data_IF_381724090134
#
_entry.id   IF_381724090134
#
_cell.length_a   1.000
_cell.length_b   1.000
_cell.length_c   1.000
_cell.angle_alpha   90.00
_cell.angle_beta   90.00
_cell.angle_gamma   90.00
#
_symmetry.space_group_name_H-M   'P 1'
#
loop_
_entity.id
_entity.type
_entity.pdbx_description
1 polymer ?
#
# COMPACT_ATOMS: atom_id res chain seq x y z
N UNK A 1 11.76 8.22 39.47
CA UNK A 1 12.10 9.07 38.68
C UNK A 1 12.92 8.36 37.23
N UNK A 2 12.98 7.36 36.97
CA UNK A 2 12.63 6.49 35.54
C UNK A 2 11.40 6.76 35.03
N UNK A 3 10.19 6.16 35.91
CA UNK A 3 8.98 6.54 35.03
C UNK A 3 8.67 7.73 34.55
N UNK A 4 8.57 9.12 35.21
CA UNK A 4 8.46 10.63 34.98
C UNK A 4 9.22 10.95 33.81
N UNK A 5 10.66 10.84 33.42
CA UNK A 5 11.46 10.84 32.59
C UNK A 5 10.69 10.52 31.27
N UNK A 6 10.40 8.90 31.05
CA UNK A 6 9.70 8.39 29.93
C UNK A 6 7.74 9.20 29.44
N UNK A 7 6.88 9.51 30.62
CA UNK A 7 6.05 10.25 30.13
C UNK A 7 6.13 11.85 30.17
N UNK A 8 7.43 12.78 30.51
CA UNK A 8 7.73 13.30 29.82
C UNK A 8 8.32 13.59 28.41
N UNK A 9 8.98 12.86 28.42
CA UNK A 9 9.71 12.53 26.54
C UNK A 9 8.25 12.00 25.77
N UNK A 10 7.69 11.30 26.31
CA UNK A 10 6.40 10.88 25.66
C UNK A 10 5.64 12.95 25.06
N UNK A 11 5.39 13.05 26.61
CA UNK A 11 4.70 14.84 26.72
C UNK A 11 5.34 15.53 25.40
N UNK A 12 6.74 15.41 25.64
CA UNK A 12 7.54 16.60 24.63
C UNK A 12 7.52 16.00 23.51
N UNK A 13 7.71 15.18 22.86
CA UNK A 13 7.09 14.61 21.47
C UNK A 13 6.34 14.68 20.79
N UNK A 14 4.42 14.65 21.60
CA UNK A 14 3.58 14.86 21.40
C UNK A 14 3.14 16.17 21.36
N UNK A 15 3.89 17.40 21.46
CA UNK A 15 3.73 18.81 21.72
C UNK A 15 4.57 19.20 20.48
N UNK A 16 6.49 18.43 20.59
CA UNK A 16 6.72 18.91 19.43
C UNK A 16 5.78 18.43 17.76
N UNK A 17 5.43 17.48 17.88
CA UNK A 17 4.27 16.94 16.84
C UNK A 17 3.03 17.82 16.65
N UNK A 18 2.99 18.48 17.57
CA UNK A 18 1.49 19.44 17.14
C UNK A 18 2.13 20.90 16.94
N UNK A 19 3.06 21.07 17.23
CA UNK A 19 3.54 22.37 16.75
C UNK A 19 3.76 22.14 15.31
N UNK A 20 4.79 21.26 14.58
CA UNK A 20 4.91 20.75 13.52
C UNK A 20 3.76 20.97 12.60
N UNK A 21 2.76 20.21 12.84
CA UNK A 21 1.66 19.91 12.52
C UNK A 21 0.64 21.43 12.53
N UNK A 22 0.71 21.98 13.26
CA UNK A 22 0.58 23.54 12.89
C UNK A 22 1.28 24.73 12.54
N UNK A 23 2.11 24.75 12.20
CA UNK A 23 3.08 25.02 11.31
C UNK A 23 2.98 24.36 9.63
N UNK A 24 2.95 23.37 9.45
CA UNK A 24 2.73 22.69 7.89
C UNK A 24 1.42 23.09 7.85
N UNK A 25 0.41 22.84 8.46
CA UNK A 25 -1.20 23.52 8.54
C UNK A 25 -1.04 24.85 8.39
N UNK A 26 -0.52 25.85 8.67
CA UNK A 26 -0.14 27.28 8.70
C UNK A 26 0.23 27.48 7.07
N UNK A 27 1.53 26.55 6.77
CA UNK A 27 2.08 26.85 5.39
C UNK A 27 1.16 26.28 4.23
N UNK A 28 0.15 25.40 4.45
CA UNK A 28 -0.42 24.53 3.42
C UNK A 28 -1.79 25.51 3.52
N UNK A 29 -2.08 26.38 4.25
CA UNK A 29 -3.04 27.77 3.92
C UNK A 29 -2.69 29.00 3.05
N UNK A 30 -1.32 29.25 3.44
CA UNK A 30 -0.62 30.09 2.50
C UNK A 30 -0.32 29.88 1.24
N UNK A 31 -0.44 28.63 1.20
CA UNK A 31 -0.19 28.20 -0.41
C UNK A 31 -1.40 28.10 -0.87
N UNK A 32 -2.95 28.30 -0.28
CA UNK A 32 -3.83 28.30 -0.92
C UNK A 32 -4.18 29.75 -1.88
N UNK A 33 -2.97 30.72 -1.06
CA UNK A 33 -3.18 31.90 -2.20
C UNK A 33 -2.65 31.55 -4.04
N UNK A 34 -1.67 30.84 -3.99
CA UNK A 34 -1.66 30.86 -5.18
C UNK A 34 -2.65 29.67 -6.08
N UNK A 35 -3.78 29.19 -5.76
CA UNK A 35 -5.05 29.02 -6.18
C UNK A 35 -5.84 29.85 -5.93
N UNK A 36 -5.63 31.11 -6.11
CA UNK A 36 -7.12 32.09 -6.07
C UNK A 36 -7.31 32.34 -8.03
N UNK A 37 -8.45 32.32 -8.27
CA UNK A 37 -9.42 32.93 -9.44
C UNK A 37 -9.51 34.18 -9.53
N UNK A 38 -8.68 34.65 -10.70
CA UNK A 38 -9.44 36.21 -10.79
C UNK A 38 -10.81 36.77 -11.10
N UNK A 39 -10.63 37.90 -10.11
CA UNK A 39 -12.16 37.71 -9.49
C UNK A 39 -12.90 37.13 -8.63
N UNK A 40 -12.30 36.23 -7.52
CA UNK A 40 -12.72 35.90 -6.60
C UNK A 40 -12.05 36.26 -4.98
N UNK A 41 -12.45 36.63 -3.95
CA UNK A 41 -12.40 36.64 -2.80
C UNK A 41 -11.62 35.92 -2.29
N UNK A 42 -12.06 34.53 -2.74
CA UNK A 42 -11.22 33.69 -1.53
C UNK A 42 -10.41 31.93 -2.69
N UNK A 43 -9.47 31.54 -2.60
CA UNK A 43 -9.06 30.44 -3.09
C UNK A 43 -10.07 28.64 -3.47
N UNK A 44 -9.49 28.66 -4.48
CA UNK A 44 -10.37 27.32 -5.05
C UNK A 44 -10.20 26.22 -4.41
N UNK A 45 -8.95 26.21 -3.15
CA UNK A 45 -9.27 24.96 -2.79
C UNK A 45 -8.40 25.21 -1.14
N UNK A 46 -8.66 24.51 -0.27
CA UNK A 46 -7.66 24.64 1.22
C UNK A 46 -7.08 23.22 1.45
N UNK A 47 -5.58 23.42 1.25
CA UNK A 47 -4.81 22.48 1.35
C UNK A 47 -4.44 22.28 2.71
N UNK A 48 -4.76 23.28 3.12
CA UNK A 48 -4.85 22.76 4.78
C UNK A 48 -5.91 21.34 5.18
N UNK A 49 -6.86 21.37 4.66
CA UNK A 49 -7.95 20.74 4.84
C UNK A 49 -7.15 18.81 5.26
N UNK A 50 -6.70 18.80 3.90
CA UNK A 50 -5.96 17.49 3.48
C UNK A 50 -4.77 17.58 4.37
N UNK A 51 -4.21 18.45 4.99
CA UNK A 51 -2.91 18.45 5.53
C UNK A 51 -3.55 17.68 7.30
N UNK A 52 -4.43 18.44 7.63
CA UNK A 52 -5.25 18.42 8.63
C UNK A 52 -5.88 16.75 8.97
N UNK A 53 -6.66 16.62 7.78
CA UNK A 53 -6.82 14.51 8.14
C UNK A 53 -5.97 13.94 7.66
N UNK A 54 -4.61 14.31 7.31
CA UNK A 54 -3.63 13.44 6.57
C UNK A 54 -2.85 13.52 8.38
N UNK A 55 -3.10 13.83 8.68
CA UNK A 55 -1.80 14.24 10.32
C UNK A 55 -2.26 13.53 11.31
N UNK A 56 -4.13 13.88 11.32
CA UNK A 56 -4.83 12.57 12.14
C UNK A 56 -4.59 11.57 12.13
N UNK A 57 -5.00 11.03 10.27
CA UNK A 57 -4.62 9.48 9.80
C UNK A 57 -3.46 9.56 10.26
N UNK A 58 -2.39 9.41 10.02
CA UNK A 58 -0.88 8.99 10.72
C UNK A 58 -0.61 8.83 12.02
N UNK A 59 -0.49 10.23 12.56
CA UNK A 59 -0.38 10.78 13.90
C UNK A 59 -1.71 10.11 15.41
N UNK A 60 -2.47 9.84 14.63
CA UNK A 60 -3.96 9.80 15.57
C UNK A 60 -4.14 11.06 16.11
N UNK A 61 -5.39 11.02 17.16
CA UNK A 61 -5.88 12.21 17.52
C UNK A 61 -4.69 13.11 18.18
N UNK A 62 -3.66 13.03 18.85
CA UNK A 62 -2.83 13.82 19.42
C UNK A 62 -2.06 15.25 18.35
N UNK A 63 -2.50 14.61 17.15
CA UNK A 63 -2.68 15.57 16.36
C UNK A 63 -3.56 17.01 15.91
N UNK A 64 -4.66 16.99 16.98
CA UNK A 64 -5.86 17.55 17.05
C UNK A 64 -5.43 19.09 17.40
N UNK A 65 -4.75 19.28 18.90
CA UNK A 65 -4.09 21.07 18.87
C UNK A 65 -3.39 21.35 17.95
N UNK A 66 -2.51 20.38 17.51
CA UNK A 66 -1.76 21.24 15.94
C UNK A 66 -2.90 21.78 14.85
N UNK A 67 -3.83 20.91 14.80
CA UNK A 67 -4.72 21.45 13.59
C UNK A 67 -5.53 22.69 14.62
N UNK A 68 -6.05 22.18 15.33
CA UNK A 68 -6.62 24.08 15.98
C UNK A 68 -5.61 24.98 16.28
N UNK A 69 -4.62 24.70 16.53
CA UNK A 69 -3.71 26.04 16.33
C UNK A 69 -3.19 27.10 15.17
N UNK A 70 -3.20 25.91 14.16
CA UNK A 70 -2.90 25.89 13.00
C UNK A 70 -3.94 26.61 12.39
N UNK A 71 -5.10 26.31 12.34
CA UNK A 71 -6.16 27.24 11.57
C UNK A 71 -6.55 28.26 12.40
N UNK A 72 -6.59 28.58 14.11
CA UNK A 72 -6.75 29.74 14.26
C UNK A 72 -5.61 30.67 14.11
N UNK A 73 -4.24 30.47 14.26
CA UNK A 73 -3.13 31.05 13.34
C UNK A 73 -3.43 31.55 11.73
N UNK A 74 -3.47 30.32 10.82
CA UNK A 74 -3.87 30.79 9.61
C UNK A 74 -5.20 32.00 9.43
N UNK A 75 -6.32 31.81 10.18
CA UNK A 75 -7.45 32.47 9.95
C UNK A 75 -6.92 34.53 10.45
N UNK A 76 -6.33 34.34 11.80
CA UNK A 76 -5.81 35.47 12.28
C UNK A 76 -4.72 35.99 11.33
N UNK A 77 -4.07 35.15 10.85
CA UNK A 77 -3.22 35.64 9.31
C UNK A 77 -3.54 36.28 8.37
N UNK A 78 -4.42 36.04 7.94
CA UNK A 78 -5.68 36.01 6.76
C UNK A 78 -6.31 37.75 7.05
N UNK A 79 -6.50 38.12 8.17
CA UNK A 79 -6.88 39.12 8.16
C UNK A 79 -9.02 39.34 9.39
N UNK A 80 -9.08 37.62 9.43
CA UNK A 80 -10.02 37.59 9.94
C UNK A 80 -10.07 37.78 11.66
N UNK A 81 -11.71 38.13 11.69
CA UNK A 81 -11.56 38.60 13.46
C UNK A 81 -11.81 37.32 14.44
N UNK A 82 -11.01 37.83 15.21
CA UNK A 82 -10.68 36.67 16.43
C UNK A 82 -11.61 35.76 16.89
N UNK A 83 -12.49 36.26 17.30
CA UNK A 83 -13.86 35.44 17.69
C UNK A 83 -14.27 34.82 16.88
N UNK A 84 -14.42 35.16 15.26
CA UNK A 84 -14.57 34.61 14.32
C UNK A 84 -13.42 33.37 13.98
N UNK A 85 -11.95 33.31 13.85
CA UNK A 85 -11.05 32.62 14.17
C UNK A 85 -11.27 31.33 14.87
N UNK A 86 -11.71 31.55 16.07
CA UNK A 86 -11.64 30.62 17.25
C UNK A 86 -13.01 29.78 16.71
N UNK A 87 -13.97 30.56 15.99
CA UNK A 87 -15.43 29.56 15.97
C UNK A 87 -15.02 28.65 14.76
N UNK A 88 -14.36 29.29 13.81
CA UNK A 88 -14.38 28.64 12.74
C UNK A 88 -13.03 27.51 12.96
N UNK A 89 -11.62 27.57 13.58
CA UNK A 89 -11.34 26.49 13.82
C UNK A 89 -11.48 25.56 15.39
N UNK A 90 -12.60 25.97 15.46
CA UNK A 90 -13.15 24.54 16.15
C UNK A 90 -13.97 23.63 15.26
N UNK A 91 -14.76 24.15 14.03
CA UNK A 91 -15.69 23.76 13.07
C UNK A 91 -14.59 22.91 12.12
N UNK A 92 -13.72 23.56 12.01
CA UNK A 92 -12.15 22.47 11.32
C UNK A 92 -11.85 21.29 12.08
N UNK A 93 -11.47 22.03 13.52
CA UNK A 93 -10.80 20.38 13.90
C UNK A 93 -12.24 19.32 14.17
N UNK A 94 -13.16 19.91 14.76
CA UNK A 94 -14.26 18.46 14.98
C UNK A 94 -14.46 17.95 13.70
N UNK A 95 -14.42 18.31 11.97
CA UNK A 95 -14.98 18.35 11.23
C UNK A 95 -14.05 17.04 10.82
N UNK A 96 -12.49 17.32 11.20
CA UNK A 96 -11.53 16.32 11.04
C UNK A 96 -11.57 15.52 12.18
N UNK A 97 -11.97 15.70 12.92
CA UNK A 97 -12.21 14.85 13.79
C UNK A 97 -13.24 13.42 14.06
N UNK A 98 -14.27 13.91 13.38
CA UNK A 98 -15.77 13.12 12.80
C UNK A 98 -15.34 12.66 11.66
N UNK A 99 -14.88 13.40 10.91
CA UNK A 99 -14.14 12.14 9.47
C UNK A 99 -12.68 10.82 10.10
N UNK A 100 -11.75 11.13 10.91
CA UNK A 100 -11.30 10.32 11.61
C UNK A 100 -11.51 9.21 11.97
N UNK A 101 -12.77 9.92 12.98
CA UNK A 101 -13.17 8.60 13.69
C UNK A 101 -14.22 7.94 13.21
N UNK A 102 -14.61 7.81 12.22
CA UNK A 102 -15.72 7.05 11.43
C UNK A 102 -14.41 6.17 10.17
N UNK A 103 -13.46 7.13 10.01
CA UNK A 103 -12.36 6.10 9.04
C UNK A 103 -11.38 5.41 9.58
N UNK A 104 -11.35 5.71 11.73
CA UNK A 104 -10.78 4.26 12.23
C UNK A 104 -11.64 3.36 12.84
N UNK A 105 -13.26 3.21 12.82
CA UNK A 105 -13.74 2.36 12.86
C UNK A 105 -13.89 1.25 11.68
N UNK A 106 -12.87 1.71 10.68
CA UNK A 106 -13.01 0.25 9.50
C UNK A 106 -11.71 -0.44 9.60
N UNK A 107 -11.57 -1.67 10.67
CA UNK A 107 -10.76 -2.54 11.14
C UNK A 107 -9.67 -2.17 10.16
N UNK A 108 -9.78 -2.58 8.52
CA UNK A 108 -8.44 -3.00 7.93
C UNK A 108 -8.14 -1.21 7.08
N UNK A 109 -8.28 -0.40 7.57
CA UNK A 109 -7.99 0.72 6.59
C UNK A 109 -6.47 0.74 6.99
N UNK A 110 -5.92 1.21 6.24
CA UNK A 110 -4.67 1.33 5.75
C UNK A 110 -4.29 2.77 5.35
N UNK A 111 -3.02 3.09 5.80
CA UNK A 111 -2.61 4.75 5.19
C UNK A 111 -1.95 4.49 3.91
N UNK A 112 -1.81 3.45 3.39
CA UNK A 112 -1.02 3.26 2.10
C UNK A 112 -2.44 2.96 0.97
N UNK A 113 -3.64 3.14 1.24
CA UNK A 113 -4.67 3.37 0.17
C UNK A 113 -4.59 1.80 -0.47
N UNK A 114 -3.74 0.74 0.03
CA UNK A 114 -3.70 -0.55 -1.20
C UNK A 114 -4.85 -1.09 -1.01
N UNK A 115 -6.01 -1.33 -0.24
CA UNK A 115 -7.23 -1.79 -0.44
C UNK A 115 -9.02 -0.65 -0.82
N UNK A 116 -9.53 -1.25 -0.88
CA UNK A 116 -10.75 -0.23 -1.74
C UNK A 116 -11.56 0.26 -0.30
N UNK A 117 -11.50 -0.44 0.52
CA UNK A 117 -12.33 -0.26 1.69
C UNK A 117 -11.64 0.96 2.26
N UNK A 118 -10.30 1.34 2.65
CA UNK A 118 -9.61 2.43 3.13
C UNK A 118 -10.09 3.50 2.31
N UNK A 119 -9.64 3.54 0.86
CA UNK A 119 -10.30 4.40 -0.16
C UNK A 119 -11.88 4.74 0.06
N UNK A 120 -12.57 3.85 0.37
CA UNK A 120 -13.98 4.07 0.48
C UNK A 120 -14.57 5.26 1.52
N UNK A 121 -13.62 4.75 2.85
CA UNK A 121 -14.24 5.17 3.62
C UNK A 121 -13.31 6.72 3.89
N UNK A 122 -12.30 6.99 3.48
CA UNK A 122 -11.55 8.42 3.12
C UNK A 122 -12.16 9.08 2.19
N UNK A 123 -13.00 8.51 1.35
CA UNK A 123 -13.85 9.40 0.24
C UNK A 123 -15.04 9.71 1.33
N UNK A 124 -15.81 9.01 1.67
CA UNK A 124 -17.09 8.79 2.60
C UNK A 124 -16.63 10.12 3.52
N UNK A 125 -16.45 9.76 3.96
CA UNK A 125 -16.17 10.17 5.87
C UNK A 125 -15.01 11.66 5.83
N UNK A 126 -13.82 11.56 5.00
CA UNK A 126 -12.89 12.27 4.26
C UNK A 126 -12.93 13.49 4.13
N UNK A 127 -13.65 12.89 2.49
CA UNK A 127 -13.72 13.65 1.50
C UNK A 127 -15.34 14.48 1.39
N UNK A 128 -16.18 13.72 1.89
CA UNK A 128 -17.47 14.49 1.99
C UNK A 128 -18.24 14.55 3.20
N UNK A 129 -17.75 13.99 4.50
CA UNK A 129 -18.71 14.06 5.35
C UNK A 129 -17.66 15.20 6.31
N UNK A 130 -16.44 15.55 6.05
CA UNK A 130 -15.98 16.28 7.42
C UNK A 130 -15.73 17.40 6.35
N UNK A 131 -15.55 17.93 5.25
CA UNK A 131 -15.98 19.29 4.73
C UNK A 131 -17.52 19.84 4.84
N UNK A 132 -18.69 19.14 4.85
CA UNK A 132 -19.94 19.33 5.48
C UNK A 132 -19.69 20.16 6.51
N UNK A 133 -19.32 19.23 7.44
CA UNK A 133 -19.29 19.95 8.82
C UNK A 133 -18.67 21.01 9.07
N UNK A 134 -17.57 20.99 8.58
CA UNK A 134 -16.42 22.31 8.58
C UNK A 134 -17.10 23.53 8.21
N UNK A 135 -17.92 23.26 6.93
CA UNK A 135 -18.76 24.33 6.00
C UNK A 135 -19.65 24.84 6.69
N UNK A 136 -20.77 23.96 7.52
CA UNK A 136 -22.09 24.35 8.37
C UNK A 136 -21.46 24.78 9.50
N UNK A 137 -20.08 24.53 10.02
CA UNK A 137 -20.00 25.51 11.17
C UNK A 137 -19.63 26.56 11.33
N UNK A 138 -18.68 26.94 10.41
CA UNK A 138 -18.13 28.25 9.45
C UNK A 138 -19.31 29.06 9.82
N UNK A 139 -20.48 28.50 8.71
CA UNK A 139 -21.55 29.61 7.84
C UNK A 139 -22.57 30.12 9.28
N UNK A 140 -22.62 29.05 10.54
CA UNK A 140 -23.13 29.12 11.82
C UNK A 140 -22.50 30.54 12.35
N UNK A 141 -21.34 29.99 12.84
CA UNK A 141 -20.62 31.03 12.99
C UNK A 141 -20.65 32.86 12.25
N UNK A 142 -20.51 32.91 10.81
CA UNK A 142 -20.89 34.17 10.13
C UNK A 142 -22.41 34.19 10.35
N UNK A 143 -22.99 33.55 10.74
CA UNK A 143 -24.89 33.63 10.92
C UNK A 143 -24.87 34.16 12.50
N UNK A 144 -24.13 33.81 13.73
CA UNK A 144 -23.96 34.22 14.79
C UNK A 144 -23.23 35.25 15.08
N UNK A 145 -22.53 35.63 14.12
CA UNK A 145 -21.78 37.01 14.82
C UNK A 145 -22.02 38.25 13.75
N UNK A 146 -23.15 38.05 12.70
CA UNK A 146 -23.32 38.96 11.99
C UNK A 146 -22.61 39.48 10.81
N UNK A 147 -21.81 38.48 10.02
CA UNK A 147 -21.07 39.05 9.67
C UNK A 147 -21.25 39.31 7.78
N UNK A 148 -22.22 38.14 7.92
CA UNK A 148 -22.60 38.40 6.22
C UNK A 148 -24.45 37.89 6.54
N UNK A 149 -24.81 38.09 5.18
CA UNK A 149 -26.67 38.39 4.90
C UNK A 149 -26.63 36.64 4.70
N UNK A 150 -28.17 37.06 5.57
CA UNK A 150 -28.80 35.45 5.40
C UNK A 150 -28.68 34.69 4.22
N UNK A 151 -29.50 35.53 3.20
CA UNK A 151 -29.70 35.41 1.58
C UNK A 151 -28.19 34.90 1.09
N UNK A 152 -26.93 35.30 1.59
CA UNK A 152 -25.52 34.84 0.79
C UNK A 152 -25.26 33.85 1.68
N UNK A 153 -25.61 33.01 2.91
CA UNK A 153 -25.03 32.16 3.18
C UNK A 153 -25.38 30.36 2.77
N UNK A 154 -26.26 30.47 1.65
CA UNK A 154 -26.55 29.04 1.04
C UNK A 154 -25.04 28.64 0.06
N UNK A 155 -24.79 30.19 -0.61
CA UNK A 155 -23.64 30.26 -1.79
C UNK A 155 -22.26 29.82 -0.88
N UNK A 156 -22.16 30.85 -0.20
CA UNK A 156 -20.89 30.55 1.01
C UNK A 156 -20.63 29.21 1.55
N UNK A 157 -21.76 28.74 1.56
CA UNK A 157 -21.40 27.40 2.46
C UNK A 157 -21.09 25.80 1.14
N UNK A 158 -21.88 26.17 0.06
CA UNK A 158 -21.25 25.39 -1.04
C UNK A 158 -19.84 25.48 -1.37
N UNK A 159 -19.50 26.76 -1.32
CA UNK A 159 -18.16 27.12 -2.02
C UNK A 159 -17.24 27.05 -1.00
N UNK A 160 -17.40 27.13 0.46
CA UNK A 160 -16.72 26.46 1.60
C UNK A 160 -16.67 25.17 1.68
N UNK A 161 -17.74 24.23 1.44
CA UNK A 161 -17.68 22.81 1.34
C UNK A 161 -16.92 22.22 0.18
N UNK A 162 -16.99 23.11 -1.23
CA UNK A 162 -16.17 22.81 -2.20
C UNK A 162 -14.77 23.07 -1.92
N UNK A 163 -14.10 23.91 -0.96
CA UNK A 163 -12.75 24.50 -0.74
C UNK A 163 -12.21 23.24 -0.32
N UNK A 164 -13.32 22.57 0.88
CA UNK A 164 -12.73 21.80 2.35
C UNK A 164 -12.51 20.43 1.43
N UNK A 165 -13.26 20.28 0.55
CA UNK A 165 -13.21 18.74 -0.04
C UNK A 165 -12.56 18.59 -1.12
N UNK A 166 -11.90 19.47 -2.30
CA UNK A 166 -11.00 19.31 -3.29
C UNK A 166 -9.51 19.47 -2.03
N UNK A 167 -9.43 20.10 -1.24
CA UNK A 167 -8.39 20.52 -0.61
C UNK A 167 -7.81 18.61 0.13
N UNK A 168 -8.97 18.08 0.87
CA UNK A 168 -9.08 16.61 1.31
C UNK A 168 -8.29 15.89 0.21
N UNK A 169 -9.11 16.14 -0.99
CA UNK A 169 -9.25 14.78 -1.82
C UNK A 169 -7.53 14.90 -2.46
N UNK A 170 -7.42 15.98 -2.54
CA UNK A 170 -5.76 16.33 -3.71
C UNK A 170 -5.08 15.88 -2.42
N UNK A 171 -4.45 16.15 -1.17
CA UNK A 171 -3.59 16.64 -0.39
C UNK A 171 -3.98 15.18 0.80
N UNK A 172 -4.42 14.67 0.90
CA UNK A 172 -4.70 13.36 1.99
C UNK A 172 -3.99 12.27 1.35
N UNK A 173 -5.07 11.95 -0.28
CA UNK A 173 -4.13 10.97 -0.53
C UNK A 173 -2.84 10.68 -0.59
N UNK A 174 -2.32 11.83 -1.06
CA UNK A 174 -1.03 11.95 -1.48
C UNK A 174 0.00 11.53 0.08
N UNK A 175 -0.46 12.53 0.48
CA UNK A 175 0.63 12.30 2.25
C UNK A 175 0.31 11.48 2.66
N UNK A 176 -1.12 10.86 2.93
CA UNK A 176 -0.89 9.21 3.80
C UNK A 176 -0.44 7.99 2.84
N UNK A 177 -0.27 8.33 1.63
CA UNK A 177 0.57 7.03 0.50
C UNK A 177 2.10 7.53 1.08
N UNK A 178 2.52 8.80 0.76
CA UNK A 178 4.16 9.32 0.80
C UNK A 178 4.67 8.80 2.50
N UNK A 179 3.92 9.31 3.02
CA UNK A 179 4.05 9.40 4.52
C UNK A 179 3.90 8.42 5.22
N UNK A 180 3.03 7.32 5.29
CA UNK A 180 2.73 6.57 5.79
C UNK A 180 2.82 5.09 4.97
N UNK A 181 3.90 4.76 4.33
CA UNK A 181 4.23 3.98 3.65
C UNK A 181 5.85 4.56 3.02
N UNK A 182 6.65 2.99 3.31
CA UNK A 182 7.76 2.91 2.74
C UNK A 182 8.18 3.05 1.45
N UNK A 183 8.70 3.95 0.92
CA UNK A 183 9.38 4.12 -0.30
C UNK A 183 9.17 3.35 -1.67
N UNK A 184 8.53 3.01 -2.77
CA UNK A 184 8.54 1.69 -3.09
C UNK A 184 10.51 1.52 -3.69
N UNK A 185 10.19 0.48 -4.36
CA UNK A 185 11.90 0.01 -5.08
C UNK A 185 11.73 0.55 -6.26
N UNK A 186 12.73 1.26 -6.77
CA UNK A 186 12.85 2.07 -7.94
C UNK A 186 13.43 1.55 -9.02
N UNK A 187 12.36 1.07 -10.07
CA UNK A 187 12.94 0.47 -11.05
C UNK A 187 13.14 1.57 -12.00
N UNK A 188 13.97 1.15 -13.12
CA UNK A 188 14.52 2.37 -13.99
C UNK A 188 12.78 2.24 -15.39
N UNK A 189 12.77 1.11 -15.31
CA UNK A 189 11.28 0.95 -16.24
C UNK A 189 9.69 1.28 -15.61
N UNK A 190 9.89 1.64 -14.93
CA UNK A 190 8.71 2.20 -13.68
C UNK A 190 8.60 3.86 -13.73
N UNK A 191 10.03 4.15 -13.43
CA UNK A 191 10.34 5.20 -13.51
C UNK A 191 9.90 6.19 -15.11
N UNK A 192 10.65 5.27 -16.19
CA UNK A 192 10.28 6.02 -17.64
C UNK A 192 9.09 5.67 -17.73
N UNK A 193 8.18 4.72 -17.72
CA UNK A 193 6.97 4.87 -17.84
C UNK A 193 5.60 6.23 -17.15
N UNK A 194 6.35 6.20 -15.98
CA UNK A 194 6.02 7.36 -15.08
C UNK A 194 6.61 8.81 -15.80
N UNK A 195 7.79 8.99 -16.20
CA UNK A 195 7.55 10.36 -16.88
C UNK A 195 7.18 10.66 -18.09
N UNK A 196 7.07 9.69 -18.78
CA UNK A 196 6.13 9.44 -19.68
C UNK A 196 4.75 9.86 -19.67
N UNK A 197 4.05 9.34 -18.98
CA UNK A 197 2.81 9.41 -18.40
C UNK A 197 2.67 11.05 -17.79
N UNK A 198 3.62 11.35 -16.91
CA UNK A 198 3.42 12.56 -16.86
C UNK A 198 4.14 14.07 -17.64
N UNK A 199 4.57 13.46 -18.62
CA UNK A 199 4.72 14.40 -19.81
C UNK A 199 3.90 14.75 -20.75
N UNK A 200 3.11 13.36 -20.77
CA UNK A 200 1.45 13.26 -21.43
C UNK A 200 0.08 14.60 -20.88
N UNK A 201 0.45 13.85 -19.62
CA UNK A 201 -0.42 14.84 -18.47
C UNK A 201 -0.43 16.50 -18.78
N UNK A 202 0.80 16.35 -18.39
CA UNK A 202 1.12 17.78 -18.73
C UNK A 202 1.06 18.61 -19.79
N UNK A 203 1.00 17.80 -20.99
CA UNK A 203 1.35 18.25 -22.22
C UNK A 203 0.13 18.80 -22.50
N UNK A 204 -1.18 17.54 -22.30
CA UNK A 204 -2.39 18.11 -22.47
C UNK A 204 -3.25 19.15 -21.85
N UNK A 205 -2.77 19.26 -20.35
CA UNK A 205 -2.90 20.82 -19.72
C UNK A 205 -2.21 21.79 -20.26
N UNK A 206 -0.95 21.87 -20.57
CA UNK A 206 -0.35 23.03 -21.64
C UNK A 206 -0.93 23.37 -22.56
N UNK A 207 -1.32 22.30 -23.56
CA UNK A 207 -1.59 22.50 -24.80
C UNK A 207 -3.22 23.20 -24.49
N UNK A 208 -4.00 22.50 -23.53
CA UNK A 208 -5.43 23.23 -23.11
C UNK A 208 -5.07 24.62 -22.78
N UNK A 209 -4.01 24.85 -22.22
CA UNK A 209 -3.55 26.69 -21.79
C UNK A 209 -3.19 27.31 -22.93
N UNK A 210 -2.04 26.88 -23.97
CA UNK A 210 -1.81 27.49 -24.68
C UNK A 210 -2.93 27.66 -26.04
N UNK A 211 -3.62 27.07 -25.93
CA UNK A 211 -4.65 27.22 -27.26
C UNK A 211 -5.73 27.96 -26.86
N UNK A 212 -6.13 28.76 -25.78
CA UNK A 212 -6.98 29.73 -25.31
C UNK A 212 -8.55 29.23 -25.89
N UNK A 213 -8.81 27.94 -25.60
CA UNK A 213 -9.78 27.42 -25.31
C UNK A 213 -10.94 28.05 -24.20
N UNK A 214 -12.24 28.43 -24.68
CA UNK A 214 -13.21 28.15 -23.09
C UNK A 214 -13.46 27.33 -22.74
N UNK A 215 -13.92 27.96 -21.15
CA UNK A 215 -13.67 26.94 -20.38
C UNK A 215 -14.63 25.78 -20.41
N UNK A 216 -15.54 25.54 -21.20
CA UNK A 216 -16.42 24.16 -21.27
C UNK A 216 -15.72 23.32 -22.33
N UNK A 217 -14.60 23.87 -23.08
CA UNK A 217 -14.02 23.18 -24.24
C UNK A 217 -12.71 22.53 -22.63
N UNK A 218 -12.51 23.63 -22.24
CA UNK A 218 -11.42 23.14 -21.57
C UNK A 218 -11.82 21.88 -20.36
N UNK A 219 -13.01 22.07 -19.76
CA UNK A 219 -13.44 21.29 -18.90
C UNK A 219 -13.89 20.08 -19.57
N UNK A 220 -14.12 19.88 -20.52
CA UNK A 220 -14.41 18.36 -21.56
C UNK A 220 -13.30 17.71 -21.84
N UNK A 221 -12.26 18.78 -22.66
CA UNK A 221 -10.55 17.91 -22.84
C UNK A 221 -10.08 17.31 -21.49
N UNK A 222 -10.20 17.85 -20.12
CA UNK A 222 -9.59 18.38 -19.14
C UNK A 222 -9.89 16.03 -18.59
N UNK A 223 -11.23 16.12 -19.48
CA UNK A 223 -11.61 14.19 -19.09
C UNK A 223 -10.91 13.51 -19.81
N UNK A 224 -10.47 13.64 -20.62
CA UNK A 224 -9.10 12.79 -21.01
C UNK A 224 -7.79 12.54 -20.42
N UNK A 225 -7.75 13.25 -19.75
CA UNK A 225 -6.94 12.80 -18.63
C UNK A 225 -6.76 11.40 -17.74
N UNK A 226 -8.42 11.15 -17.38
CA UNK A 226 -8.50 10.14 -17.16
C UNK A 226 -8.15 8.62 -17.55
N UNK A 227 -8.14 8.29 -18.86
CA UNK A 227 -8.06 7.22 -19.29
C UNK A 227 -6.01 7.58 -18.93
N UNK A 228 -5.64 8.07 -19.06
CA UNK A 228 -3.76 8.39 -18.41
C UNK A 228 -3.55 7.68 -17.24
N UNK A 229 -4.62 8.21 -16.21
CA UNK A 229 -4.62 8.37 -15.25
C UNK A 229 -5.11 6.70 -13.96
N UNK A 230 -5.78 6.40 -15.32
CA UNK A 230 -6.28 4.88 -15.21
C UNK A 230 -5.12 4.16 -15.80
N UNK A 231 -4.60 4.58 -16.73
CA UNK A 231 -3.35 3.68 -17.35
C UNK A 231 -2.56 3.27 -16.28
N UNK A 232 -2.10 4.55 -15.20
CA UNK A 232 -1.18 5.13 -14.36
C UNK A 232 -1.36 3.88 -12.99
N UNK A 233 -2.48 4.11 -12.67
CA UNK A 233 -2.99 3.19 -11.48
C UNK A 233 -2.72 1.52 -11.75
N UNK A 234 -3.23 1.13 -12.93
CA UNK A 234 -3.25 -0.06 -13.59
C UNK A 234 -1.28 -0.35 -13.47
N UNK A 235 -0.88 0.13 -14.04
CA UNK A 235 0.63 -0.39 -14.49
C UNK A 235 1.54 -0.05 -13.02
N UNK A 236 1.46 1.34 -13.23
CA UNK A 236 2.50 1.67 -11.37
C UNK A 236 1.72 1.85 -10.17
N UNK A 237 2.61 1.81 -9.07
CA UNK A 237 2.36 1.93 -7.50
C UNK A 237 1.69 2.69 -7.05
N UNK A 238 0.82 2.46 -6.31
CA UNK A 238 0.13 3.49 -5.24
C UNK A 238 0.34 4.80 -5.05
N UNK A 239 2.03 5.30 -4.89
CA UNK A 239 3.04 6.32 -4.57
C UNK A 239 3.13 7.27 -6.21
N UNK A 240 3.41 6.31 -7.33
CA UNK A 240 3.43 7.12 -8.84
C UNK A 240 2.13 7.67 -9.01
N UNK A 241 0.79 6.72 -8.81
CA UNK A 241 -0.72 7.15 -9.35
C UNK A 241 -1.07 8.28 -8.05
N UNK A 242 -0.69 8.17 -6.92
CA UNK A 242 -1.08 9.44 -5.77
C UNK A 242 -0.35 10.80 -6.67
N UNK A 243 1.06 10.55 -6.49
CA UNK A 243 1.93 12.06 -7.59
C UNK A 243 1.62 12.16 -8.58
N UNK A 244 1.16 11.95 -9.61
CA UNK A 244 0.24 12.34 -11.02
C UNK A 244 -0.79 12.74 -10.57
N UNK A 245 -1.87 12.08 -9.78
CA UNK A 245 -3.13 12.76 -9.47
C UNK A 245 -3.16 14.23 -8.53
N UNK A 246 -2.06 14.32 -7.65
CA UNK A 246 -1.43 15.62 -7.30
C UNK A 246 -1.12 16.76 -8.60
N UNK A 247 0.01 16.21 -9.77
CA UNK A 247 0.69 16.82 -10.43
C UNK A 247 -1.26 17.41 -11.34
N UNK A 248 -1.47 16.66 -12.06
CA UNK A 248 -2.55 16.78 -12.38
C UNK A 248 -3.24 17.82 -11.89
N UNK A 249 -4.31 17.28 -10.32
CA UNK A 249 -5.14 18.60 -9.96
C UNK A 249 -4.44 20.11 -10.14
N UNK A 250 -2.58 19.91 -9.86
CA UNK A 250 -2.07 21.29 -9.84
C UNK A 250 -2.39 22.13 -11.01
N UNK A 251 -1.73 20.93 -12.07
CA UNK A 251 -2.18 21.52 -14.13
C UNK A 251 -3.66 22.11 -13.80
N UNK A 252 -4.38 21.02 -14.09
CA UNK A 252 -5.58 21.69 -14.23
C UNK A 252 -6.16 22.54 -13.51
N UNK A 253 -6.05 22.77 -12.52
CA UNK A 253 -6.41 24.71 -11.25
C UNK A 253 -5.13 25.52 -11.93
N UNK A 254 -3.88 25.10 -12.72
CA UNK A 254 -3.05 26.54 -13.16
C UNK A 254 -4.00 26.74 -14.27
N UNK A 255 -4.27 25.53 -15.23
CA UNK A 255 -5.21 25.62 -16.44
C UNK A 255 -5.90 26.76 -16.32
N UNK A 256 -6.90 26.49 -15.41
CA UNK A 256 -8.49 27.10 -15.20
C UNK A 256 -8.26 28.56 -14.77
N UNK A 257 -7.50 28.91 -13.76
CA UNK A 257 -6.94 30.36 -13.27
C UNK A 257 -6.17 30.66 -14.27
N UNK A 258 -6.20 30.52 -15.04
CA UNK A 258 -5.24 31.36 -16.43
C UNK A 258 -6.03 31.81 -17.66
N UNK A 259 -7.36 30.64 -17.50
CA UNK A 259 -8.56 31.02 -18.71
C UNK A 259 -9.19 32.31 -18.13
N UNK A 260 -8.99 33.59 -18.99
CA UNK A 260 -9.20 34.71 -19.52
C UNK A 260 -11.22 34.85 -19.91
N UNK A 261 -12.21 33.96 -19.13
CA UNK A 261 -13.22 33.58 -19.54
C UNK A 261 -14.33 34.00 -18.26
N UNK A 262 -15.40 34.74 -18.74
CA UNK A 262 -16.05 35.49 -18.20
C UNK A 262 -17.81 34.24 -16.79
N UNK A 263 -17.22 33.18 -17.39
CA UNK A 263 -17.90 32.00 -16.63
C UNK A 263 -17.13 31.76 -15.12
N UNK A 264 -16.02 32.35 -15.16
CA UNK A 264 -14.99 32.38 -14.16
C UNK A 264 -15.91 33.29 -12.85
N UNK A 265 -16.65 34.79 -13.55
CA UNK A 265 -16.90 35.67 -12.98
C UNK A 265 -18.55 35.33 -12.19
N UNK A 266 -19.37 34.27 -12.30
CA UNK A 266 -20.33 33.78 -11.46
C UNK A 266 -19.62 32.75 -10.44
N UNK A 267 -19.32 32.65 -9.55
CA UNK A 267 -18.78 32.26 -8.19
C UNK A 267 -18.96 31.10 -7.79
N UNK A 268 -20.34 30.74 -7.59
CA UNK A 268 -20.94 29.81 -7.51
C UNK A 268 -21.15 28.33 -8.49
N UNK A 269 -21.18 29.41 -9.99
CA UNK A 269 -21.31 28.09 -10.83
C UNK A 269 -20.32 27.36 -11.31
N UNK A 270 -18.78 27.99 -11.28
CA UNK A 270 -17.93 27.63 -12.01
C UNK A 270 -17.18 26.87 -10.71
N UNK A 271 -17.91 26.31 -9.66
CA UNK A 271 -17.11 24.96 -8.68
C UNK A 271 -17.57 24.31 -9.16
N UNK A 272 -19.04 23.83 -9.84
CA UNK A 272 -19.68 22.58 -10.22
C UNK A 272 -18.48 21.57 -11.22
N UNK A 273 -18.37 22.22 -12.72
CA UNK A 273 -17.82 21.63 -13.50
C UNK A 273 -15.77 21.53 -12.77
N UNK A 274 -15.03 21.78 -12.18
CA UNK A 274 -14.02 22.06 -11.44
C UNK A 274 -14.11 20.48 -10.21
N UNK A 275 -15.29 20.59 -9.69
CA UNK A 275 -14.93 19.76 -8.73
C UNK A 275 -15.86 18.53 -9.48
N UNK A 276 -16.41 18.34 -10.45
CA UNK A 276 -16.94 17.16 -11.21
C UNK A 276 -15.73 16.58 -11.98
N UNK A 277 -15.11 17.89 -12.92
CA UNK A 277 -13.84 16.80 -13.15
C UNK A 277 -12.80 16.23 -12.12
N UNK A 278 -12.20 16.90 -11.00
CA UNK A 278 -11.41 16.66 -10.41
C UNK A 278 -11.59 15.42 -9.59
N UNK A 279 -13.12 15.57 -9.04
CA UNK A 279 -13.69 14.37 -8.21
C UNK A 279 -13.40 13.09 -9.36
N UNK A 280 -14.25 13.20 -10.11
CA UNK A 280 -14.37 11.78 -11.00
C UNK A 280 -12.74 11.63 -11.61
N UNK A 281 -12.12 12.04 -11.63
CA UNK A 281 -10.58 11.63 -11.98
C UNK A 281 -9.94 10.88 -11.20
N UNK A 282 -9.78 12.08 -9.65
CA UNK A 282 -8.79 11.39 -8.34
C UNK A 282 -9.06 10.36 -8.03
N UNK A 283 -11.24 10.44 -7.81
CA UNK A 283 -11.47 9.22 -7.05
C UNK A 283 -11.33 8.11 -8.06
N UNK A 284 -11.91 8.17 -9.22
CA UNK A 284 -11.33 6.93 -10.07
C UNK A 284 -10.15 6.53 -10.04
N UNK A 285 -8.95 7.20 -10.19
CA UNK A 285 -7.76 6.53 -10.13
C UNK A 285 -7.09 6.23 -8.92
N UNK A 286 -8.19 6.98 -8.07
CA UNK A 286 -7.43 6.07 -6.48
C UNK A 286 -8.27 4.55 -6.42
N UNK A 287 -9.19 4.35 -6.57
CA UNK A 287 -9.88 3.07 -6.80
C UNK A 287 -9.45 2.41 -7.37
N UNK A 288 -9.11 2.37 -8.94
CA UNK A 288 -8.36 1.61 -9.21
C UNK A 288 -7.46 1.50 -9.24
N UNK A 289 -6.26 2.56 -8.59
CA UNK A 289 -5.04 1.97 -7.46
C UNK A 289 -5.23 0.99 -6.63
N UNK A 290 -6.18 0.88 -6.31
CA UNK A 290 -6.66 0.01 -4.77
C UNK A 290 -7.00 -1.17 -5.00
N UNK A 291 -7.69 -1.15 -6.14
CA UNK A 291 -8.18 -2.34 -6.65
C UNK A 291 -6.97 -3.01 -7.81
N UNK A 292 -6.28 -2.99 -8.48
CA UNK A 292 -5.40 -3.36 -9.01
C UNK A 292 -3.95 -3.91 -7.79
N UNK A 293 -4.04 -2.89 -6.54
CA UNK A 293 -3.19 -3.37 -5.72
C UNK A 293 -3.94 -5.19 -4.97
N UNK A 294 -4.83 -4.74 -4.73
CA UNK A 294 -5.36 -6.17 -4.10
C UNK A 294 -5.37 -7.07 -5.53
N UNK A 295 -5.77 -7.14 -6.68
CA UNK A 295 -5.31 -8.01 -7.68
C UNK A 295 -4.33 -8.64 -7.95
N UNK A 296 -3.37 -7.78 -7.60
CA UNK A 296 -1.70 -8.13 -8.03
C UNK A 296 -1.47 -9.00 -6.53
N UNK A 297 -1.70 -8.64 -5.55
CA UNK A 297 -1.57 -8.88 -4.24
C UNK A 297 -2.36 -10.36 -4.56
N UNK A 298 -3.44 -10.69 -4.72
CA UNK A 298 -4.02 -12.29 -4.88
C UNK A 298 -3.53 -12.59 -6.10
N UNK A 299 -3.47 -12.26 -7.35
CA UNK A 299 -2.52 -13.05 -7.83
C UNK A 299 -0.71 -13.42 -7.63
N UNK A 300 0.18 -12.80 -7.00
CA UNK A 300 1.05 -13.33 -6.22
C UNK A 300 0.75 -14.63 -5.34
N UNK A 301 -0.40 -14.52 -4.55
CA UNK A 301 -0.37 -15.17 -3.46
C UNK A 301 -1.10 -16.45 -4.34
N UNK A 302 -1.68 -16.44 -5.14
CA UNK A 302 -2.38 -17.82 -6.65
C UNK A 302 -0.70 -18.40 -6.87
N UNK A 303 -0.24 -17.39 -7.46
CA UNK A 303 0.92 -18.09 -7.73
C UNK A 303 2.04 -18.51 -7.25
N UNK A 304 2.06 -18.36 -6.13
CA UNK A 304 2.72 -19.12 -4.79
C UNK A 304 2.28 -20.55 -4.71
N UNK A 305 0.71 -20.39 -4.10
CA UNK A 305 0.31 -21.25 -4.03
C UNK A 305 -0.30 -22.62 -4.91
N UNK A 306 0.36 -21.72 -6.57
CA UNK A 306 0.00 -22.84 -7.73
C UNK A 306 1.66 -23.60 -7.76
N UNK A 307 3.00 -23.23 -7.10
CA UNK A 307 4.29 -24.00 -7.05
C UNK A 307 4.41 -23.84 -5.43
N UNK A 308 4.40 -23.88 -4.41
CA UNK A 308 4.50 -23.95 -3.33
C UNK A 308 3.83 -24.69 -2.47
N UNK A 309 4.06 -25.39 -1.33
CA UNK A 309 3.22 -26.29 -0.49
C UNK A 309 2.60 -24.89 0.64
N UNK A 310 1.45 -25.29 1.23
CA UNK A 310 1.22 -24.16 1.91
C UNK A 310 1.86 -24.04 3.35
N UNK A 311 2.02 -25.64 3.52
CA UNK A 311 2.16 -26.24 4.73
C UNK A 311 3.55 -25.09 4.96
N UNK A 312 4.85 -25.81 4.30
CA UNK A 312 6.13 -25.84 4.27
C UNK A 312 6.55 -24.71 4.10
N UNK A 313 5.93 -24.23 2.92
CA UNK A 313 6.38 -22.85 2.04
C UNK A 313 7.72 -23.45 1.27
N UNK A 314 7.87 -24.73 1.11
CA UNK A 314 8.82 -25.52 -0.04
C UNK A 314 8.34 -25.29 -1.35
N UNK A 315 8.93 -25.80 -2.42
CA UNK A 315 8.11 -26.46 -3.43
C UNK A 315 7.12 -27.67 -3.73
N UNK A 316 6.05 -27.23 -4.20
CA UNK A 316 4.99 -28.16 -4.33
C UNK A 316 5.51 -29.66 -5.44
N UNK A 317 4.38 -30.19 -5.56
CA UNK A 317 4.84 -31.68 -6.25
C UNK A 317 4.62 -31.29 -7.56
N UNK A 318 3.62 -30.27 -8.03
CA UNK A 318 3.18 -29.75 -9.46
C UNK A 318 4.41 -28.93 -10.03
N UNK A 319 5.15 -28.21 -9.08
CA UNK A 319 6.66 -27.28 -9.61
C UNK A 319 7.69 -28.43 -9.85
N UNK A 320 7.77 -29.56 -8.56
CA UNK A 320 8.32 -30.49 -8.95
C UNK A 320 8.58 -31.52 -10.46
N UNK A 321 7.12 -32.15 -10.38
CA UNK A 321 7.10 -32.68 -11.70
C UNK A 321 7.22 -32.15 -12.88
N UNK A 322 6.99 -30.57 -12.84
CA UNK A 322 7.60 -29.64 -14.20
C UNK A 322 9.11 -29.03 -13.93
N UNK A 323 9.99 -29.39 -13.00
CA UNK A 323 11.38 -29.05 -13.07
C UNK A 323 11.85 -30.15 -13.25
N UNK A 324 11.42 -31.64 -13.47
CA UNK A 324 12.34 -33.00 -13.52
C UNK A 324 12.04 -33.13 -14.95
N UNK A 325 10.87 -33.04 -15.84
CA UNK A 325 11.29 -32.62 -17.48
C UNK A 325 12.09 -31.62 -17.82
N UNK A 326 11.76 -30.58 -17.01
CA UNK A 326 12.60 -29.40 -17.79
C UNK A 326 14.20 -30.07 -17.24
N UNK A 327 14.96 -30.11 -16.59
CA UNK A 327 16.02 -30.97 -16.37
C UNK A 327 16.46 -31.62 -17.24
N UNK A 328 15.49 -33.30 -17.26
CA UNK A 328 16.05 -33.76 -18.33
C UNK A 328 16.36 -33.47 -19.74
N UNK A 329 15.77 -32.57 -20.35
CA UNK A 329 15.76 -32.21 -21.48
C UNK A 329 17.31 -31.03 -21.07
N UNK A 330 18.04 -30.54 -20.38
CA UNK A 330 19.10 -29.37 -19.96
C UNK A 330 20.47 -29.92 -19.87
N UNK A 331 21.29 -28.87 -19.95
CA UNK A 331 22.85 -29.35 -19.65
C UNK A 331 23.39 -29.60 -18.49
N UNK A 332 22.56 -29.33 -17.72
CA UNK A 332 22.86 -29.07 -15.88
C UNK A 332 23.30 -30.51 -15.21
N UNK A 333 23.74 -31.65 -15.98
CA UNK A 333 23.92 -32.64 -15.66
C UNK A 333 25.47 -32.19 -14.80
N UNK A 334 26.16 -33.52 -13.93
CA UNK A 334 24.89 -34.51 -13.63
C UNK A 334 24.24 -33.96 -12.62
N UNK A 335 22.78 -34.79 -12.51
CA UNK A 335 21.98 -34.03 -11.42
C UNK A 335 21.55 -35.35 -10.46
N UNK A 336 21.96 -34.80 -9.21
CA UNK A 336 21.67 -35.46 -8.07
C UNK A 336 19.85 -35.03 -7.74
N UNK A 337 19.46 -36.66 -7.11
CA UNK A 337 18.42 -36.61 -6.88
C UNK A 337 18.29 -37.22 -5.06
N UNK A 338 17.81 -36.63 -4.29
CA UNK A 338 17.51 -36.90 -3.05
C UNK A 338 16.06 -37.67 -2.56
N UNK A 339 15.46 -38.41 -2.27
CA UNK A 339 14.42 -38.66 -1.96
C UNK A 339 14.44 -38.53 -0.24
N UNK A 340 13.19 -38.24 0.31
CA UNK A 340 13.08 -38.05 2.13
C UNK A 340 12.13 -38.21 2.21
N UNK A 341 12.06 -39.18 3.46
CA UNK A 341 10.63 -39.45 4.14
C UNK A 341 10.27 -39.29 5.59
N UNK A 342 9.40 -38.55 6.26
CA UNK A 342 9.55 -38.65 8.14
C UNK A 342 9.28 -39.98 8.66
N UNK A 343 10.11 -40.61 9.40
CA UNK A 343 9.88 -41.74 9.74
C UNK A 343 8.56 -41.32 11.20
N UNK A 344 7.75 -42.21 11.25
CA UNK A 344 6.77 -42.71 12.09
C UNK A 344 5.39 -41.19 11.99
N UNK A 345 5.96 -40.20 11.50
CA UNK A 345 4.70 -38.73 11.55
C UNK A 345 3.47 -39.16 11.84
N UNK A 346 3.24 -40.74 11.08
CA UNK A 346 1.41 -40.99 11.68
C UNK A 346 1.38 -41.21 13.28
N UNK A 347 2.35 -41.80 13.76
CA UNK A 347 2.68 -42.00 15.25
C UNK A 347 2.64 -40.80 15.68
N UNK A 348 3.36 -40.07 15.31
CA UNK A 348 3.52 -38.70 15.99
C UNK A 348 1.76 -37.48 16.37
N UNK A 349 1.00 -38.04 14.98
CA UNK A 349 -0.12 -36.96 14.56
C UNK A 349 -0.99 -38.14 15.60
N UNK A 350 -1.38 -39.55 15.89
CA UNK A 350 -2.16 -39.95 16.47
C UNK A 350 -1.94 -39.80 17.66
N UNK A 351 -0.83 -39.73 18.64
CA UNK A 351 -0.21 -39.48 19.98
C UNK A 351 -0.03 -38.02 20.45
N UNK A 352 0.17 -36.75 19.57
CA UNK A 352 -0.14 -35.56 19.56
C UNK A 352 -0.74 -34.86 18.77
N UNK A 353 -1.24 -34.65 18.23
CA UNK A 353 -2.02 -34.35 16.93
C UNK A 353 -1.74 -33.49 15.67
N UNK A 354 -2.35 -33.64 14.70
CA UNK A 354 -2.07 -33.15 13.67
C UNK A 354 -1.38 -31.79 13.55
N UNK A 355 -1.60 -30.89 14.81
CA UNK A 355 -0.93 -29.77 14.92
C UNK A 355 0.78 -29.81 15.29
N UNK A 356 1.25 -30.37 15.83
CA UNK A 356 2.36 -31.61 16.18
C UNK A 356 3.03 -31.90 15.17
N UNK A 357 2.18 -33.38 14.18
CA UNK A 357 3.31 -33.22 12.63
C UNK A 357 3.48 -32.18 12.19
N UNK A 358 2.28 -31.36 11.86
CA UNK A 358 2.38 -30.04 10.87
C UNK A 358 3.72 -29.32 11.05
N UNK A 359 3.92 -29.03 12.89
CA UNK A 359 5.29 -28.41 13.23
C UNK A 359 6.59 -29.05 12.32
N UNK A 360 6.69 -30.84 12.77
CA UNK A 360 7.95 -31.25 13.03
C UNK A 360 7.83 -31.02 11.03
N UNK A 361 6.89 -31.00 10.53
CA UNK A 361 7.31 -31.10 8.75
C UNK A 361 7.62 -29.37 8.09
N UNK A 362 7.36 -28.37 9.15
CA UNK A 362 8.02 -26.82 8.95
C UNK A 362 9.56 -27.01 9.50
N UNK A 363 9.70 -27.88 10.92
CA UNK A 363 10.72 -27.42 11.16
C UNK A 363 11.81 -28.07 10.07
N UNK A 364 11.55 -29.39 10.10
CA UNK A 364 11.95 -30.50 8.66
C UNK A 364 12.67 -29.11 7.61
N UNK A 365 11.71 -28.46 7.08
CA UNK A 365 11.61 -27.46 6.09
C UNK A 365 12.86 -26.74 5.86
N UNK A 366 12.53 -26.04 7.18
CA UNK A 366 13.50 -24.76 7.50
C UNK A 366 14.80 -25.31 8.05
N UNK A 367 15.20 -27.04 8.08
CA UNK A 367 16.40 -27.25 8.09
C UNK A 367 17.12 -27.67 6.45
N UNK A 368 16.26 -27.66 5.25
CA UNK A 368 16.33 -28.18 4.50
C UNK A 368 17.24 -26.41 3.60
N UNK A 369 15.98 -25.27 3.79
CA UNK A 369 16.25 -23.93 3.54
C UNK A 369 17.82 -23.79 4.30
N UNK A 370 18.18 -24.18 4.99
CA UNK A 370 20.23 -23.67 5.50
C UNK A 370 20.55 -24.60 5.30
N UNK A 371 20.21 -26.05 4.58
CA UNK A 371 21.78 -26.67 3.88
C UNK A 371 21.86 -26.45 2.61
N UNK A 372 20.67 -26.00 1.96
CA UNK A 372 20.43 -26.26 0.54
C UNK A 372 20.57 -24.86 -0.15
N UNK A 373 21.03 -24.41 -1.32
CA UNK A 373 21.13 -22.99 -1.92
C UNK A 373 19.41 -22.51 -2.86
N UNK A 374 19.71 -21.05 -2.89
CA UNK A 374 18.55 -21.14 -3.51
C UNK A 374 18.06 -21.54 -5.08
N UNK A 375 19.54 -21.61 -5.78
CA UNK A 375 19.40 -22.34 -6.51
C UNK A 375 18.80 -24.25 -6.74
N UNK A 376 19.01 -24.66 -5.76
CA UNK A 376 18.57 -26.23 -5.07
C UNK A 376 17.18 -26.24 -5.36
N UNK A 377 16.59 -27.30 -5.76
CA UNK A 377 14.83 -27.51 -5.98
C UNK A 377 14.65 -28.36 -4.80
N UNK A 378 13.72 -27.77 -4.09
CA UNK A 378 13.67 -28.22 -2.36
C UNK A 378 11.71 -28.27 -2.59
N UNK A 379 11.44 -29.96 -2.74
CA UNK A 379 10.04 -29.79 -2.94
C UNK A 379 9.57 -30.51 -1.73
N UNK A 380 8.42 -30.53 -1.53
CA UNK A 380 7.45 -31.18 -1.04
C UNK A 380 6.51 -32.21 -1.73
N UNK A 381 6.49 -33.76 -1.69
CA UNK A 381 5.40 -34.44 -3.00
C UNK A 381 4.71 -34.98 -2.19
N UNK A 382 4.71 -35.15 -1.27
CA UNK A 382 3.70 -36.17 -0.75
C UNK A 382 3.47 -35.60 1.07
N UNK A 383 2.67 -36.05 1.79
CA UNK A 383 1.85 -35.89 3.12
C UNK A 383 3.26 -36.36 3.90
N UNK A 384 4.26 -36.58 4.24
CA UNK A 384 5.97 -36.83 4.62
C UNK A 384 7.15 -36.90 3.69
N UNK A 385 6.71 -37.15 2.32
CA UNK A 385 7.70 -37.28 1.32
C UNK A 385 8.23 -35.25 0.85
N UNK A 386 9.64 -35.45 0.69
CA UNK A 386 10.14 -34.47 0.11
C UNK A 386 10.97 -35.08 -0.72
N UNK A 387 11.70 -34.19 -1.85
CA UNK A 387 12.58 -34.47 -2.66
C UNK A 387 13.62 -33.17 -3.27
N UNK A 388 14.56 -33.38 -2.79
CA UNK A 388 15.89 -32.49 -3.24
C UNK A 388 16.46 -32.52 -4.48
N UNK A 389 16.64 -31.62 -5.55
CA UNK A 389 16.93 -31.78 -7.39
C UNK A 389 18.00 -30.93 -6.89
N UNK A 390 19.46 -31.42 -7.04
CA UNK A 390 20.87 -30.38 -7.00
C UNK A 390 21.45 -30.54 -8.73
N UNK A 391 21.71 -29.71 -9.24
CA UNK A 391 22.31 -29.76 -10.56
C UNK A 391 23.67 -29.33 -10.51
N UNK A 392 24.39 -29.73 -11.65
CA UNK A 392 25.61 -29.78 -11.59
C UNK A 392 26.61 -30.41 -10.48
N UNK A 393 25.62 -31.38 -9.85
CA UNK A 393 25.62 -32.26 -8.55
C UNK A 393 26.26 -33.82 -8.58
N UNK A 394 27.69 -33.93 -8.71
CA UNK A 394 27.87 -35.54 -8.44
C UNK A 394 27.64 -36.06 -7.38
N UNK A 395 27.95 -37.25 -7.05
CA UNK A 395 27.74 -38.51 -5.76
C UNK A 395 28.21 -37.74 -4.50
N UNK A 396 29.95 -37.18 -5.00
CA UNK A 396 30.11 -36.83 -3.86
C UNK A 396 29.43 -35.24 -3.20
N UNK A 397 29.30 -34.25 -4.00
CA UNK A 397 27.69 -33.35 -3.66
C UNK A 397 26.91 -33.57 -2.82
N UNK A 398 25.86 -34.94 -3.06
CA UNK A 398 25.08 -34.85 -2.76
C UNK A 398 25.16 -36.25 -1.35
N UNK A 399 26.35 -36.66 -1.23
CA UNK A 399 26.64 -37.01 0.37
C UNK A 399 27.02 -35.86 1.22
N UNK A 400 27.75 -35.00 0.74
CA UNK A 400 27.94 -33.91 1.69
C UNK A 400 26.82 -33.03 1.83
N UNK A 401 25.85 -32.96 0.83
CA UNK A 401 24.92 -32.31 1.63
C UNK A 401 24.05 -33.29 2.37
N UNK A 402 24.21 -34.72 2.22
CA UNK A 402 23.07 -35.27 3.30
C UNK A 402 24.01 -35.43 4.73
N UNK A 403 25.59 -35.17 4.52
CA UNK A 403 25.90 -35.07 5.83
C UNK A 403 25.43 -33.96 6.75
N UNK A 404 25.66 -32.72 5.92
CA UNK A 404 24.86 -31.34 6.47
C UNK A 404 23.73 -31.67 6.86
N UNK A 405 22.45 -32.19 6.10
CA UNK A 405 21.09 -32.96 6.67
C UNK A 405 21.08 -32.97 8.25
N UNK A 406 21.94 -34.64 8.56
CA UNK A 406 22.26 -34.87 9.33
C UNK A 406 23.01 -34.79 10.74
N UNK A 407 23.54 -33.24 10.28
CA UNK A 407 24.31 -32.33 11.82
C UNK A 407 22.88 -31.68 11.89
N UNK A 408 22.38 -30.90 11.16
CA UNK A 408 21.45 -30.17 11.79
C UNK A 408 20.20 -30.87 11.91
N UNK A 409 19.90 -32.28 11.67
CA UNK A 409 18.70 -32.72 12.44
C UNK A 409 19.12 -33.47 14.02
N UNK A 410 20.72 -34.03 14.00
CA UNK A 410 20.96 -33.76 15.13
C UNK A 410 21.39 -32.96 16.36
N UNK A 411 21.36 -31.83 15.64
CA UNK A 411 21.49 -30.21 16.78
C UNK A 411 19.96 -29.74 16.96
N UNK A 412 19.05 -30.39 16.36
CA UNK A 412 17.95 -29.71 16.36
C UNK A 412 16.94 -31.24 17.09
N UNK A 413 17.53 -32.56 17.52
CA UNK A 413 17.04 -33.33 18.25
C UNK A 413 18.05 -33.16 19.54
N UNK A 414 19.11 -32.67 19.40
CA UNK A 414 19.72 -31.99 20.93
C UNK A 414 18.81 -31.05 21.56
N UNK A 415 17.85 -29.98 21.07
CA UNK A 415 17.66 -29.13 21.40
C UNK A 415 16.13 -29.42 21.96
N UNK A 416 15.35 -30.77 21.06
CA UNK A 416 13.90 -30.93 20.78
C UNK A 416 14.11 -32.48 21.08
N UNK A 417 14.66 -32.85 22.76
CA UNK A 417 15.05 -34.27 23.03
C UNK A 417 13.51 -35.00 23.19
N UNK A 418 12.27 -34.62 23.28
CA UNK A 418 11.17 -34.97 23.40
C UNK A 418 10.39 -35.52 22.11
N UNK A 419 11.07 -34.98 21.11
CA UNK A 419 10.15 -35.14 19.68
C UNK A 419 11.27 -34.92 18.99
N UNK A 420 12.38 -35.99 18.53
CA UNK A 420 13.36 -35.98 17.56
C UNK A 420 12.43 -36.26 16.24
N UNK A 421 12.91 -35.71 15.52
CA UNK A 421 13.26 -35.59 14.14
C UNK A 421 14.11 -37.04 13.41
N UNK A 422 13.32 -37.81 12.75
CA UNK A 422 13.87 -38.74 12.15
C UNK A 422 13.38 -38.80 10.68
N UNK A 423 14.47 -38.86 9.77
CA UNK A 423 14.06 -39.04 7.95
C UNK A 423 14.61 -40.28 7.57
N UNK A 424 14.05 -40.90 6.90
CA UNK A 424 15.15 -42.22 6.07
C UNK A 424 15.17 -41.33 4.42
N UNK A 425 16.48 -41.69 4.32
CA UNK A 425 17.26 -40.84 2.81
C UNK A 425 17.36 -41.81 1.95
N UNK A 426 17.03 -41.45 0.63
CA UNK A 426 17.79 -42.28 -0.72
C UNK A 426 18.42 -41.14 -1.70
N UNK A 427 19.22 -41.22 -2.28
CA UNK A 427 20.34 -40.91 -2.99
C UNK A 427 20.61 -41.61 -4.51
N UNK A 428 20.47 -40.70 -5.75
CA UNK A 428 20.48 -41.19 -7.05
C UNK A 428 21.60 -39.70 -8.03
N UNK A 429 22.40 -40.48 -8.41
CA UNK A 429 23.13 -39.35 -9.40
C UNK A 429 22.46 -39.52 -11.15
N UNK A 430 21.64 -39.06 -11.93
CA UNK A 430 21.87 -39.13 -13.25
C UNK A 430 22.67 -38.23 -14.04
N UNK A 431 23.61 -39.03 -14.56
CA UNK A 431 24.35 -38.48 -16.08
C UNK A 431 23.80 -38.14 -16.86
N UNK A 432 24.55 -37.19 -17.76
CA UNK A 432 23.80 -36.59 -19.36
C UNK A 432 23.43 -37.96 -19.93
N UNK A 433 22.11 -37.64 -20.26
CA UNK A 433 21.36 -38.97 -21.38
C UNK A 433 20.79 -40.27 -20.38
N UNK A 434 20.84 -40.18 -19.24
CA UNK A 434 20.08 -40.72 -18.13
C UNK A 434 18.87 -39.90 -17.99
N UNK A 435 17.41 -41.42 -17.63
CA UNK A 435 16.38 -40.70 -17.53
C UNK A 435 16.67 -40.04 -15.90
N UNK A 436 15.84 -38.88 -15.75
CA UNK A 436 15.73 -38.94 -14.55
C UNK A 436 14.74 -39.60 -13.58
N UNK A 437 13.37 -39.62 -14.49
CA UNK A 437 12.35 -40.57 -14.24
C UNK A 437 12.75 -41.91 -13.21
N UNK A 438 13.45 -42.50 -14.06
CA UNK A 438 14.94 -43.73 -13.74
C UNK A 438 15.09 -43.79 -11.89
N UNK A 439 15.86 -42.74 -12.25
CA UNK A 439 16.95 -41.97 -11.23
C UNK A 439 16.23 -41.39 -9.98
N UNK A 440 15.17 -41.26 -10.29
CA UNK A 440 14.26 -40.87 -9.06
C UNK A 440 13.65 -42.23 -8.43
N UNK A 441 12.94 -43.31 -9.29
CA UNK A 441 12.52 -44.33 -9.11
C UNK A 441 13.76 -45.19 -8.29
N UNK A 442 15.00 -44.80 -8.19
CA UNK A 442 15.99 -45.38 -7.67
C UNK A 442 16.66 -45.30 -6.30
N UNK A 443 16.40 -43.65 -6.38
CA UNK A 443 16.33 -42.64 -4.84
C UNK A 443 15.61 -43.44 -3.97
N UNK A 444 13.95 -43.21 -4.34
CA UNK A 444 13.02 -43.84 -3.82
C UNK A 444 13.29 -45.04 -3.05
N UNK A 445 13.63 -46.62 -4.02
CA UNK A 445 14.18 -47.31 -3.84
C UNK A 445 14.57 -47.26 -2.31
N UNK A 446 15.63 -46.41 -2.53
CA UNK A 446 17.44 -46.25 -1.32
C UNK A 446 16.54 -45.54 -0.18
N UNK A 447 15.91 -44.94 -0.31
CA UNK A 447 15.12 -44.09 0.64
C UNK A 447 14.49 -45.43 1.61
N UNK A 448 13.28 -46.41 0.67
CA UNK A 448 12.37 -47.34 1.09
C UNK A 448 13.47 -48.22 1.84
N UNK A 449 14.52 -49.07 1.61
CA UNK A 449 15.58 -49.91 2.27
C UNK A 449 16.32 -49.20 3.14
N UNK A 450 16.25 -48.01 3.47
CA UNK A 450 16.84 -47.17 4.44
C UNK A 450 16.05 -47.01 5.98
N UNK A 451 14.22 -46.77 5.37
CA UNK A 451 13.54 -47.01 6.14
C UNK A 451 13.37 -48.23 6.92
N UNK A 452 13.68 -49.55 6.39
CA UNK A 452 13.29 -50.58 6.72
C UNK A 452 14.53 -51.13 7.32
N UNK A 453 15.53 -50.24 7.19
CA UNK A 453 16.88 -50.66 8.13
C UNK A 453 16.92 -49.99 9.50
N UNK A 454 16.02 -49.20 9.63
CA UNK A 454 16.21 -48.21 11.06
C UNK A 454 14.26 -48.48 11.76
N UNK A 455 13.59 -49.69 11.24
CA UNK A 455 12.60 -50.73 11.85
C UNK A 455 12.88 -52.22 12.40
#
# INVERSE_FOLDING_TARGET
>A
MKRDSKAFDNIALQVGKGVIIAAVYVLAALASEFFQLPNTDHPILHPQSGVALAAVLLFGYPALPGVFIGSVLSLILAGDAFLFSLFASIGNTLAVFLGSFFIFQYKEFSPNLKNYGSVFFLILFGVIISPVVAASINIAGMFFLDISPLETLPSIWAAEWTRHMLGTLVFSPFLLVWLGSPFPDVDLRRVTEGILIFAAVAGIELLLFLSRVDSETAYTISFLLIPLLIWASVRLDSHCSTILNFIAAGFFLFGITNLNDSLLNNSFTAFFPIVSVMSTMLVTSLIISASMSVLKKAQKNLSFLSTHDALTGLYNRLFFDTEIERLENSRLYPISIIMIDVDDLKGVNDTYGHSTGDQMLKDLADIFKKVFRQEDIISRIGGDEFVILLNNSDESVAKEAIARIQLQQENYNKEHPDLPLSVSIGVSVAQEGESLVEHLQLADKKMYEDKNGHQ
#
